data_IF_159049033469
#
_entry.id   IF_159049033469
#
_cell.length_a   1.000
_cell.length_b   1.000
_cell.length_c   1.000
_cell.angle_alpha   90.00
_cell.angle_beta   90.00
_cell.angle_gamma   90.00
#
_symmetry.space_group_name_H-M   'P 1'
#
loop_
_entity.id
_entity.type
_entity.pdbx_description
1 polymer ?
#
# COMPACT_ATOMS: atom_id res chain seq x y z
N UNK A 1 27.40 -3.77 -11.94
CA UNK A 1 26.74 -3.70 -10.92
C UNK A 1 25.16 -3.52 -10.82
N UNK A 2 24.21 -4.64 -10.54
CA UNK A 2 23.34 -3.96 -10.96
C UNK A 2 22.60 -2.57 -10.31
N UNK A 3 21.84 -1.68 -10.34
CA UNK A 3 21.19 -0.92 -10.11
C UNK A 3 20.06 -0.62 -8.96
N UNK A 4 20.56 -0.40 -7.59
CA UNK A 4 19.24 -1.60 -6.77
C UNK A 4 17.85 -0.28 -6.57
N UNK A 5 16.53 -0.68 -7.11
CA UNK A 5 15.40 0.16 -6.95
C UNK A 5 15.11 0.60 -6.01
N UNK A 6 14.31 2.11 -5.64
CA UNK A 6 14.42 2.36 -4.77
C UNK A 6 12.90 2.84 -4.66
N UNK A 7 11.82 2.52 -3.87
CA UNK A 7 10.37 2.91 -3.85
C UNK A 7 10.51 3.29 -2.53
N UNK A 8 9.37 4.62 -2.45
CA UNK A 8 8.92 5.60 -1.82
C UNK A 8 7.39 4.62 -1.49
N UNK A 9 6.92 4.70 -0.91
CA UNK A 9 5.80 4.21 -0.12
C UNK A 9 4.65 5.65 0.74
N UNK A 10 3.71 6.03 -0.16
CA UNK A 10 3.36 7.16 0.81
C UNK A 10 1.66 6.73 1.23
N UNK A 11 1.56 7.13 2.44
CA UNK A 11 0.00 6.60 3.02
C UNK A 11 -0.40 8.48 4.01
N UNK A 12 -1.99 8.49 3.72
CA UNK A 12 -2.55 9.20 4.91
C UNK A 12 -3.27 9.17 5.84
N UNK A 13 -3.23 7.84 5.60
CA UNK A 13 -4.06 7.37 7.10
C UNK A 13 -3.51 7.20 8.37
N UNK A 14 -3.89 7.61 9.38
CA UNK A 14 -3.62 7.68 10.89
C UNK A 14 -4.02 6.26 11.67
N UNK A 15 -4.57 5.57 11.07
CA UNK A 15 -5.06 4.60 11.78
C UNK A 15 -4.30 2.88 11.73
N UNK A 16 -4.39 2.24 12.12
CA UNK A 16 -3.68 0.82 12.15
C UNK A 16 -4.77 -0.71 11.41
N UNK A 17 -4.99 -1.07 10.13
CA UNK A 17 -5.55 -1.90 10.08
C UNK A 17 -4.93 -2.96 8.71
N UNK A 18 -5.67 -3.41 8.52
CA UNK A 18 -5.36 -4.57 6.81
C UNK A 18 -4.64 -4.14 5.85
N UNK A 19 -4.64 -2.15 5.60
CA UNK A 19 -4.17 -1.75 4.71
C UNK A 19 -2.73 -1.58 4.95
N UNK A 20 -2.61 -1.00 6.02
CA UNK A 20 -1.44 -0.26 7.01
C UNK A 20 -0.19 -1.40 7.20
N UNK A 21 -1.11 -2.97 7.73
CA UNK A 21 -0.56 -4.27 7.92
C UNK A 21 0.32 -4.74 6.67
N UNK A 22 -0.73 -4.84 5.82
CA UNK A 22 0.07 -4.76 4.06
C UNK A 22 1.04 -4.25 3.13
N UNK A 23 1.10 -3.15 3.80
CA UNK A 23 1.93 -1.89 3.24
C UNK A 23 3.50 -2.47 3.90
N UNK A 24 3.36 -2.27 5.46
CA UNK A 24 4.68 -3.27 6.17
C UNK A 24 5.27 -4.07 5.65
N UNK A 25 4.28 -5.33 5.73
CA UNK A 25 4.63 -6.28 4.97
C UNK A 25 5.23 -6.45 3.49
N UNK A 26 4.76 -5.87 2.86
CA UNK A 26 5.16 -5.60 1.20
C UNK A 26 6.41 -5.02 1.32
N UNK A 27 6.88 -4.06 1.95
CA UNK A 27 7.87 -3.34 2.35
C UNK A 27 9.10 -4.11 2.96
N UNK A 28 9.05 -5.21 3.63
CA UNK A 28 9.79 -5.96 4.59
C UNK A 28 10.26 -6.89 3.50
N UNK A 29 8.72 -7.41 2.75
CA UNK A 29 9.16 -8.80 1.57
C UNK A 29 10.13 -7.79 0.63
N UNK A 30 9.70 -6.74 -0.02
CA UNK A 30 10.63 -6.41 -1.17
C UNK A 30 11.47 -5.88 -0.56
N UNK A 31 12.03 -5.33 0.53
CA UNK A 31 13.67 -5.22 0.83
C UNK A 31 14.55 -6.33 1.12
N UNK A 32 13.35 -7.39 1.61
CA UNK A 32 14.48 -8.77 1.30
C UNK A 32 14.61 -9.61 0.26
N UNK A 33 14.70 -8.90 -1.11
CA UNK A 33 14.58 -9.12 -2.81
C UNK A 33 15.93 -7.94 -3.10
N UNK A 34 16.15 -7.12 -2.01
CA UNK A 34 17.49 -5.94 -2.66
C UNK A 34 16.53 -4.70 -3.13
N UNK A 35 15.28 -4.24 -2.86
CA UNK A 35 15.02 -3.36 -3.11
C UNK A 35 15.01 -2.18 -1.53
N UNK A 36 15.82 -0.73 -1.89
CA UNK A 36 15.22 0.28 -0.68
C UNK A 36 14.13 0.70 -0.75
N UNK A 37 13.42 0.92 0.87
CA UNK A 37 12.10 1.33 0.67
C UNK A 37 12.13 2.26 1.71
N UNK A 38 11.47 3.51 1.33
CA UNK A 38 11.20 4.28 2.34
C UNK A 38 9.54 4.58 2.34
N UNK A 39 9.06 5.13 3.48
CA UNK A 39 7.56 5.68 3.76
C UNK A 39 7.60 7.35 4.20
N UNK A 40 6.88 7.96 3.40
CA UNK A 40 6.11 8.83 3.62
C UNK A 40 4.62 8.68 4.32
N UNK A 41 4.64 9.32 5.28
CA UNK A 41 3.36 9.44 5.97
C UNK A 41 2.87 10.75 6.95
N UNK A 42 2.29 10.29 7.98
CA UNK A 42 1.80 11.42 8.80
C UNK A 42 2.21 11.39 10.20
N UNK A 43 2.81 12.61 10.87
CA UNK A 43 3.42 12.74 11.98
C UNK A 43 3.05 11.45 13.20
N UNK A 44 1.95 11.56 13.34
CA UNK A 44 0.48 11.06 14.60
C UNK A 44 0.27 9.28 13.47
N UNK A 45 0.68 8.85 12.53
CA UNK A 45 -0.03 8.05 12.20
C UNK A 45 0.81 6.52 12.75
N UNK A 46 0.31 5.33 12.67
CA UNK A 46 0.28 4.33 13.81
C UNK A 46 1.49 3.60 13.06
N UNK A 47 1.33 3.60 11.49
CA UNK A 47 1.81 3.60 10.48
C UNK A 47 3.57 3.70 10.47
N UNK A 48 3.85 5.23 11.00
CA UNK A 48 5.26 5.25 11.07
C UNK A 48 5.85 4.80 12.30
N UNK A 49 5.40 4.30 13.16
CA UNK A 49 5.93 3.65 14.49
C UNK A 49 6.61 2.39 13.86
N UNK A 50 5.51 1.58 13.17
CA UNK A 50 5.72 0.57 12.71
C UNK A 50 6.76 0.54 11.77
N UNK A 51 6.57 1.31 10.73
CA UNK A 51 8.15 1.67 9.66
C UNK A 51 9.36 1.95 10.58
N UNK A 52 9.44 2.43 11.79
CA UNK A 52 10.69 2.34 12.26
C UNK A 52 10.83 1.47 12.97
N UNK A 53 10.09 0.51 13.66
CA UNK A 53 10.37 -0.50 14.54
C UNK A 53 11.10 -1.47 13.64
N UNK A 54 10.61 -1.61 12.19
CA UNK A 54 11.36 -2.11 11.24
C UNK A 54 12.64 -1.74 10.38
N UNK A 55 13.34 -0.80 10.86
CA UNK A 55 14.37 0.02 10.22
C UNK A 55 14.34 0.37 9.18
N UNK A 56 12.95 0.96 8.68
CA UNK A 56 12.49 1.74 7.72
C UNK A 56 12.58 3.40 7.30
N UNK A 57 13.03 4.15 6.90
CA UNK A 57 13.14 5.11 6.58
C UNK A 57 12.24 5.89 5.99
N UNK A 58 11.47 6.87 7.72
CA UNK A 58 10.27 7.66 7.51
C UNK A 58 10.59 9.02 6.88
N UNK A 59 9.72 9.35 6.22
CA UNK A 59 9.84 10.79 6.18
C UNK A 59 8.10 11.33 6.24
N UNK A 60 8.40 12.21 7.41
CA UNK A 60 7.17 13.07 7.92
C UNK A 60 6.42 14.19 6.87
N UNK A 61 5.38 14.05 6.61
CA UNK A 61 4.54 15.13 5.81
C UNK A 61 3.46 15.50 6.17
N UNK A 62 2.75 16.30 6.24
CA UNK A 62 1.56 16.71 6.64
C UNK A 62 0.36 15.86 5.90
N UNK A 63 0.32 16.16 4.60
CA UNK A 63 -1.16 15.31 4.01
C UNK A 63 -2.37 15.59 4.41
N UNK A 64 -2.77 16.80 4.12
CA UNK A 64 -3.60 17.27 4.68
C UNK A 64 -4.50 17.61 3.86
N UNK A 65 -4.82 17.04 2.33
CA UNK A 65 -5.67 16.83 1.60
C UNK A 65 -5.27 16.82 0.00
N UNK A 66 -6.23 16.65 -1.16
CA UNK A 66 -5.36 16.22 -2.52
C UNK A 66 -5.12 17.59 -2.88
N UNK A 67 -5.36 18.78 -2.76
CA UNK A 67 -4.59 20.22 -3.11
C UNK A 67 -3.44 20.53 -2.06
N UNK A 68 -2.77 19.84 -1.59
CA UNK A 68 -1.57 19.81 -0.88
C UNK A 68 -0.47 20.05 -1.43
N UNK A 69 -0.54 21.43 -1.84
CA UNK A 69 0.86 21.75 -2.62
C UNK A 69 1.94 21.81 -2.00
N UNK A 70 2.32 22.16 -0.80
CA UNK A 70 3.53 22.33 0.56
C UNK A 70 3.60 20.54 -0.11
N UNK A 71 3.02 19.36 0.61
CA UNK A 71 3.28 18.24 0.91
C UNK A 71 3.67 17.96 -0.52
N UNK A 72 3.29 17.93 -2.05
CA UNK A 72 3.73 17.80 -3.23
C UNK A 72 4.99 17.90 -3.37
N UNK A 73 5.05 19.14 -3.13
CA UNK A 73 6.60 19.97 -3.66
C UNK A 73 7.81 19.22 -2.81
N UNK A 74 7.21 19.09 -1.19
CA UNK A 74 7.83 18.39 -0.12
C UNK A 74 8.54 16.57 -0.77
N UNK A 75 7.74 15.83 -1.17
CA UNK A 75 7.55 14.81 -1.94
C UNK A 75 8.45 14.69 -2.92
N UNK A 76 8.61 15.76 -4.38
CA UNK A 76 9.23 16.03 -5.15
C UNK A 76 10.68 16.18 -4.90
N UNK A 77 10.72 17.30 -3.61
CA UNK A 77 12.29 17.23 -2.82
C UNK A 77 12.62 16.35 -2.82
N UNK A 78 12.44 15.26 -1.86
CA UNK A 78 11.99 13.61 -1.28
C UNK A 78 12.82 12.38 -2.37
N UNK A 79 12.28 12.61 -3.12
CA UNK A 79 11.98 11.68 -4.28
C UNK A 79 13.59 12.12 -5.44
N UNK A 80 13.81 13.48 -5.61
CA UNK A 80 14.89 14.09 -6.12
C UNK A 80 16.53 13.18 -5.17
N UNK A 81 16.48 13.88 -4.27
CA UNK A 81 17.34 13.89 -3.18
C UNK A 81 17.82 12.69 -2.62
N UNK A 82 16.77 11.49 -2.64
CA UNK A 82 17.38 10.17 -2.22
C UNK A 82 17.26 9.22 -3.52
N UNK A 83 16.79 9.99 -4.62
CA UNK A 83 17.21 8.83 -6.22
C UNK A 83 15.90 7.71 -6.35
N UNK A 84 14.74 7.92 -5.72
CA UNK A 84 13.50 7.40 -5.79
C UNK A 84 13.64 7.26 -7.10
N UNK A 85 13.00 5.97 -7.85
CA UNK A 85 12.95 5.28 -8.53
C UNK A 85 11.06 4.77 -8.67
N UNK A 86 10.62 4.76 -7.94
CA UNK A 86 9.28 4.31 -8.06
C UNK A 86 8.56 5.04 -6.77
N UNK A 87 7.30 5.69 -6.78
CA UNK A 87 6.61 5.88 -5.72
C UNK A 87 5.20 5.44 -5.87
N UNK A 88 4.79 4.56 -4.51
CA UNK A 88 3.60 3.40 -4.56
C UNK A 88 2.71 4.25 -3.70
N UNK A 89 1.61 4.73 -4.09
CA UNK A 89 0.62 5.51 -3.29
C UNK A 89 -0.58 4.35 -2.83
N UNK A 90 -0.79 4.00 -1.61
CA UNK A 90 -1.61 2.90 -0.97
C UNK A 90 -3.59 4.16 -0.43
N UNK A 91 -3.61 5.32 -0.46
CA UNK A 91 -4.55 5.86 0.08
C UNK A 91 -5.57 6.97 -1.41
N UNK A 92 -6.68 7.17 -0.66
CA UNK A 92 -7.09 7.96 -1.88
C UNK A 92 -6.89 9.53 -2.31
N UNK A 93 -6.13 9.90 -0.62
CA UNK A 93 -5.87 11.67 -0.62
C UNK A 93 -4.09 11.68 -0.67
N UNK A 94 -3.49 10.64 -0.26
CA UNK A 94 -1.56 10.55 -0.94
C UNK A 94 -1.56 10.12 -2.41
N UNK A 95 -2.51 9.45 -2.96
CA UNK A 95 -2.66 9.26 -4.76
C UNK A 95 -2.80 10.59 -5.19
N UNK A 96 -3.13 11.39 -4.52
CA UNK A 96 -3.32 13.07 -5.97
C UNK A 96 -1.76 13.42 -5.11
N UNK A 97 -1.33 13.84 -4.08
CA UNK A 97 0.01 14.86 -3.75
C UNK A 97 1.11 13.52 -4.28
N UNK A 98 1.13 12.42 -3.90
CA UNK A 98 2.05 11.20 -4.33
C UNK A 98 2.50 11.16 -6.01
N UNK A 99 1.30 10.59 -6.75
CA UNK A 99 1.10 10.22 -7.81
C UNK A 99 1.53 11.69 -8.52
N UNK A 100 0.74 13.22 -8.61
CA UNK A 100 1.90 14.15 -9.10
C UNK A 100 3.15 14.73 -9.02
N UNK A 101 3.72 14.17 -7.57
CA UNK A 101 4.91 14.67 -7.24
C UNK A 101 5.98 13.35 -8.05
N UNK A 102 5.21 12.31 -8.10
CA UNK A 102 6.14 11.17 -9.24
C UNK A 102 6.31 11.58 -10.37
N UNK A 103 5.17 12.14 -11.22
CA UNK A 103 5.00 12.75 -12.30
C UNK A 103 6.14 13.53 -12.70
N UNK A 104 6.23 14.75 -12.12
CA UNK A 104 6.88 16.12 -11.72
C UNK A 104 8.29 15.85 -10.99
N UNK A 105 8.51 14.06 -10.98
CA UNK A 105 9.85 14.27 -10.66
C UNK A 105 10.50 13.59 -11.90
N UNK A 106 9.52 12.93 -12.92
CA UNK A 106 9.70 11.60 -13.73
C UNK A 106 10.22 10.44 -13.45
N UNK A 107 9.29 10.05 -11.87
CA UNK A 107 9.55 8.44 -11.67
C UNK A 107 8.39 7.79 -11.93
N UNK A 108 8.62 6.89 -11.63
CA UNK A 108 7.48 5.89 -11.72
C UNK A 108 6.26 6.16 -10.52
N UNK A 109 5.23 5.94 -10.96
CA UNK A 109 3.63 6.25 -10.26
C UNK A 109 2.73 4.61 -10.25
N UNK A 110 2.99 4.00 -8.94
CA UNK A 110 2.56 3.00 -8.79
C UNK A 110 1.35 3.48 -7.77
N UNK A 111 0.05 2.41 -8.22
CA UNK A 111 -1.21 2.95 -7.44
C UNK A 111 -1.60 1.41 -7.05
N UNK A 112 -1.85 1.39 -5.34
CA UNK A 112 -1.82 0.07 -4.69
C UNK A 112 -3.31 0.39 -4.17
N UNK A 113 -3.97 -0.07 -4.98
CA UNK A 113 -6.00 0.13 -4.23
C UNK A 113 -6.35 -1.10 -3.64
N UNK A 114 -6.86 -0.22 -2.10
CA UNK A 114 -7.02 -1.42 -0.76
C UNK A 114 -8.37 -1.88 -0.74
N UNK A 115 -8.90 -0.60 -0.80
CA UNK A 115 -10.54 -0.77 -0.51
C UNK A 115 -11.34 -1.32 -1.96
N UNK A 116 -12.55 -2.34 -1.87
CA UNK A 116 -13.33 -2.75 -2.29
C UNK A 116 -14.99 -1.86 -2.69
N UNK A 117 -14.99 -1.20 -2.24
CA UNK A 117 -15.64 0.16 -2.72
C UNK A 117 -15.19 1.25 -3.78
N UNK A 118 -16.66 1.05 -4.86
CA UNK A 118 -16.21 1.87 -6.26
C UNK A 118 -15.60 2.95 -5.87
N UNK A 119 -14.45 3.44 -7.22
CA UNK A 119 -13.98 4.21 -7.58
C UNK A 119 -15.54 5.50 -8.34
N UNK A 120 -15.86 6.77 -7.91
CA UNK A 120 -16.58 7.25 -8.52
C UNK A 120 -16.15 7.51 -9.76
N UNK A 121 -16.63 7.27 -11.15
CA UNK A 121 -16.11 7.77 -12.42
C UNK A 121 -16.27 9.32 -12.35
N UNK A 122 -15.57 10.51 -12.46
CA UNK A 122 -15.82 11.52 -12.45
C UNK A 122 -14.41 11.86 -14.09
N UNK A 123 -14.65 13.31 -14.02
CA UNK A 123 -13.48 13.73 -14.92
C UNK A 123 -12.44 14.35 -14.23
N UNK A 124 -13.08 14.85 -13.22
CA UNK A 124 -11.87 15.15 -11.66
C UNK A 124 -11.14 14.06 -11.05
N UNK A 125 -11.56 12.80 -11.90
CA UNK A 125 -10.31 11.91 -10.70
C UNK A 125 -9.63 10.93 -11.26
N UNK A 126 -8.59 11.83 -12.48
CA UNK A 126 -7.87 11.19 -13.74
C UNK A 126 -6.86 10.91 -13.35
N UNK A 127 -6.30 11.06 -11.67
CA UNK A 127 -5.40 10.94 -10.91
C UNK A 127 -4.53 8.89 -10.87
N UNK A 128 -5.95 8.43 -11.17
CA UNK A 128 -5.48 6.79 -11.14
C UNK A 128 -5.13 6.89 -12.72
N UNK A 129 -5.47 7.46 -13.87
CA UNK A 129 -5.55 6.91 -15.26
C UNK A 129 -3.71 7.55 -15.32
N UNK A 130 -3.45 7.89 -14.56
CA UNK A 130 -1.86 8.94 -14.54
C UNK A 130 -0.84 7.20 -13.96
N UNK A 131 -1.63 6.74 -13.17
CA UNK A 131 -0.58 5.65 -12.93
C UNK A 131 0.20 5.19 -13.73
N UNK A 132 1.58 4.55 -13.72
CA UNK A 132 2.44 3.77 -14.75
C UNK A 132 1.60 2.33 -14.63
N UNK A 133 1.68 1.99 -12.93
CA UNK A 133 0.78 0.45 -12.94
C UNK A 133 -0.09 0.71 -11.80
N UNK A 134 -1.16 0.07 -11.63
CA UNK A 134 -2.48 -0.39 -10.74
C UNK A 134 -1.94 -1.94 -10.12
N UNK A 135 -1.92 -1.60 -8.77
CA UNK A 135 -2.20 -3.10 -8.00
C UNK A 135 -3.71 -3.15 -7.36
N UNK A 136 -4.25 -3.72 -7.35
CA UNK A 136 -5.62 -4.06 -6.54
C UNK A 136 -5.23 -5.33 -5.76
N UNK A 137 -6.13 -5.55 -4.42
CA UNK A 137 -5.96 -6.69 -3.67
C UNK A 137 -7.22 -7.62 -4.00
N UNK A 138 -8.02 -7.28 -5.05
CA UNK A 138 -9.13 -8.71 -5.28
C UNK A 138 -9.41 -8.53 -6.76
N UNK A 139 -9.73 -9.64 -7.71
CA UNK A 139 -10.03 -9.80 -8.89
C UNK A 139 -11.37 -8.65 -9.41
N UNK A 140 -12.20 -8.38 -8.24
CA UNK A 140 -13.48 -7.85 -8.26
C UNK A 140 -12.78 -6.13 -8.33
N UNK A 141 -11.90 -5.67 -7.90
CA UNK A 141 -11.81 -4.37 -7.35
C UNK A 141 -10.80 -3.89 -8.79
N UNK A 142 -9.91 -5.12 -9.36
CA UNK A 142 -9.52 -4.89 -10.77
C UNK A 142 -10.75 -4.70 -11.84
N UNK A 143 -11.55 -5.73 -11.82
CA UNK A 143 -12.87 -5.77 -13.14
C UNK A 143 -13.09 -4.25 -12.15
N UNK A 144 -13.55 -3.75 -11.92
CA UNK A 144 -14.25 -2.37 -11.45
C UNK A 144 -13.77 -1.94 -11.69
N UNK A 145 -12.59 -1.73 -12.17
CA UNK A 145 -12.03 -0.37 -11.84
C UNK A 145 -11.70 -0.33 -13.95
N UNK A 146 -11.49 -1.29 -14.36
CA UNK A 146 -11.50 -1.65 -15.61
C UNK A 146 -12.76 -1.29 -16.06
N UNK A 147 -13.58 -1.69 -15.99
CA UNK A 147 -15.12 -1.25 -16.23
C UNK A 147 -15.76 0.04 -16.11
N UNK A 148 -15.45 0.51 -14.89
CA UNK A 148 -16.40 1.95 -14.15
C UNK A 148 -14.80 3.00 -14.76
N UNK A 149 -13.79 2.83 -14.04
CA UNK A 149 -12.75 3.60 -14.25
C UNK A 149 -12.14 3.91 -15.31
N UNK A 150 -12.08 2.99 -16.55
CA UNK A 150 -12.09 3.53 -17.70
C UNK A 150 -9.91 2.63 -17.77
N UNK A 151 -9.83 1.96 -16.52
CA UNK A 151 -8.44 1.67 -16.77
C UNK A 151 -8.17 0.28 -17.84
N UNK A 152 -6.62 0.62 -18.44
CA UNK A 152 -6.29 -0.05 -19.08
C UNK A 152 -5.69 -1.28 -18.46
N UNK A 153 -6.53 -2.37 -18.84
CA UNK A 153 -6.22 -3.72 -18.39
C UNK A 153 -5.12 -4.20 -18.61
N UNK A 154 -4.00 -3.48 -19.21
CA UNK A 154 -2.66 -3.69 -19.61
C UNK A 154 -1.56 -3.23 -18.54
N UNK A 155 -2.22 -2.37 -17.78
CA UNK A 155 -0.92 -1.63 -16.42
C UNK A 155 -2.22 -1.81 -15.37
N UNK A 156 -3.02 -2.40 -14.86
CA UNK A 156 -3.08 -3.54 -13.60
C UNK A 156 -3.49 -4.58 -13.59
N UNK A 157 -2.94 -4.89 -12.36
CA UNK A 157 -3.22 -6.64 -11.93
C UNK A 157 -3.67 -6.88 -10.44
N UNK A 158 -4.22 -7.96 -10.23
CA UNK A 158 -4.55 -8.21 -9.16
C UNK A 158 -3.68 -8.83 -8.30
N UNK A 159 -3.09 -8.25 -7.13
CA UNK A 159 -2.01 -8.97 -6.16
C UNK A 159 -2.69 -9.04 -4.60
N UNK A 160 -3.41 -10.29 -4.28
CA UNK A 160 -3.91 -10.70 -3.36
C UNK A 160 -2.98 -10.52 -2.27
N UNK A 161 -3.33 -9.80 -0.76
CA UNK A 161 -2.37 -9.58 0.43
C UNK A 161 -1.87 -11.21 0.42
N UNK A 162 -0.46 -11.01 0.46
CA UNK A 162 0.03 -12.50 1.26
C UNK A 162 0.38 -12.41 2.64
N UNK A 163 0.24 -13.71 3.18
CA UNK A 163 0.46 -14.05 4.58
C UNK A 163 1.45 -14.83 4.88
N UNK A 164 2.02 -14.85 6.20
CA UNK A 164 3.53 -15.31 6.50
C UNK A 164 3.20 -16.56 6.55
N UNK A 165 3.63 -17.76 5.65
CA UNK A 165 3.18 -18.72 5.78
C UNK A 165 4.42 -20.00 7.09
N UNK A 166 5.33 -18.82 7.51
CA UNK A 166 5.82 -19.22 9.08
C UNK A 166 5.45 -19.19 9.74
N UNK A 167 4.40 -18.47 10.00
CA UNK A 167 3.71 -17.92 11.27
C UNK A 167 2.15 -18.25 10.76
N UNK A 168 1.55 -18.62 10.01
CA UNK A 168 -0.04 -19.36 9.70
C UNK A 168 0.32 -20.31 8.57
N UNK A 169 0.39 -21.55 9.43
CA UNK A 169 0.58 -22.81 8.60
C UNK A 169 -0.20 -24.01 9.23
N UNK A 170 -1.00 -24.68 8.98
CA UNK A 170 -2.12 -25.52 9.80
C UNK A 170 -1.62 -26.60 10.89
N UNK A 171 -0.62 -27.26 10.20
CA UNK A 171 0.35 -28.13 10.77
C UNK A 171 0.84 -27.90 12.82
N UNK A 172 0.86 -26.37 12.68
CA UNK A 172 1.24 -25.56 14.21
C UNK A 172 0.26 -25.71 14.97
N UNK A 173 -1.26 -25.91 14.39
CA UNK A 173 -2.02 -25.57 15.61
C UNK A 173 -2.98 -27.20 15.59
N UNK A 174 -3.23 -27.80 16.65
CA UNK A 174 -4.13 -28.89 16.74
C UNK A 174 -5.38 -28.25 16.95
N UNK A 175 -6.35 -28.77 16.40
CA UNK A 175 -7.88 -28.74 16.37
C UNK A 175 -8.64 -29.30 17.46
N UNK A 176 -8.15 -30.18 18.56
CA UNK A 176 -8.43 -30.37 19.47
C UNK A 176 -7.99 -29.59 20.50
N UNK A 177 -6.59 -29.01 20.59
CA UNK A 177 -6.25 -27.83 21.45
C UNK A 177 -7.20 -26.69 21.63
N UNK A 178 -7.20 -26.47 19.90
CA UNK A 178 -7.76 -24.96 20.29
C UNK A 178 -9.15 -24.78 20.46
N UNK A 179 -9.75 -25.69 19.85
CA UNK A 179 -11.27 -26.51 20.32
C UNK A 179 -12.03 -25.83 22.31
N UNK A 180 -10.73 -26.45 22.79
CA UNK A 180 -10.29 -26.80 24.14
C UNK A 180 -9.81 -25.47 24.87
N UNK A 181 -9.49 -24.55 24.06
CA UNK A 181 -8.91 -23.62 24.42
C UNK A 181 -9.87 -21.98 24.47
N UNK A 182 -11.00 -22.66 23.27
CA UNK A 182 -11.91 -21.95 22.84
C UNK A 182 -13.21 -21.85 23.77
N UNK A 183 -13.51 -23.33 24.48
CA UNK A 183 -14.35 -23.93 25.25
C UNK A 183 -15.76 -24.51 24.21
N UNK A 184 -15.27 -24.86 23.30
CA UNK A 184 -15.77 -25.58 21.92
C UNK A 184 -16.22 -27.03 22.28
N UNK A 185 -17.40 -27.30 21.79
CA UNK A 185 -17.92 -28.97 21.68
C UNK A 185 -17.36 -29.32 20.37
N UNK A 186 -16.99 -30.79 20.02
CA UNK A 186 -16.84 -31.34 18.86
C UNK A 186 -17.95 -30.75 17.92
N UNK A 187 -19.19 -31.29 18.26
CA UNK A 187 -20.36 -30.66 17.51
C UNK A 187 -20.88 -29.11 17.43
N UNK A 188 -19.90 -28.05 17.92
CA UNK A 188 -20.60 -26.64 17.25
C UNK A 188 -19.52 -26.16 16.42
N UNK A 189 -20.16 -25.39 15.45
CA UNK A 189 -19.31 -24.65 14.78
C UNK A 189 -19.06 -23.48 14.91
N UNK A 190 -17.81 -23.06 14.55
CA UNK A 190 -16.97 -22.37 14.90
C UNK A 190 -16.75 -21.36 13.85
N UNK A 191 -17.14 -20.19 14.05
CA UNK A 191 -17.02 -19.03 13.05
C UNK A 191 -16.46 -18.01 13.92
N UNK A 192 -15.04 -17.51 12.80
CA UNK A 192 -14.02 -16.65 13.25
C UNK A 192 -13.97 -15.65 12.45
#
# INVERSE_FOLDING_TARGET
MNKVIKVLHTEWSDGWGGQEIRIINEMIAVREQGVEVFLACRDHAIIKQKALENNIKVFVLPFRGNADFKTLFSLRKIIKKNSIDIVNTHSGKDTWVGGLAAKLAGVKFIRTRHLSNRIRSSRTNFINELADYIFTTGESVRADMIKYNRINPNVIKSIPTGIDTNIFFPEKYSKNKCREKFHLKESEIAIG
#
